data_IF_494250256108
#
_entry.id   IF_494250256108
#
_cell.length_a   1.000
_cell.length_b   1.000
_cell.length_c   1.000
_cell.angle_alpha   90.00
_cell.angle_beta   90.00
_cell.angle_gamma   90.00
#
_symmetry.space_group_name_H-M   'P 1'
#
loop_
_entity.id
_entity.type
_entity.pdbx_description
1 polymer ?
#
# COMPACT_ATOMS: atom_id res chain seq x y z
N UNK A 1 -50.98 19.00 -49.22
CA UNK A 1 -49.48 18.18 -49.14
C UNK A 1 -48.71 18.60 -48.28
N UNK A 2 -48.54 17.89 -47.49
CA UNK A 2 -47.29 17.75 -46.12
C UNK A 2 -46.01 19.00 -45.92
N UNK A 3 -46.43 19.54 -45.25
CA UNK A 3 -44.63 19.94 -44.36
C UNK A 3 -44.46 19.84 -43.15
N UNK A 4 -44.19 18.10 -43.21
CA UNK A 4 -44.19 17.61 -42.09
C UNK A 4 -42.77 17.27 -41.74
N UNK A 5 -41.53 17.14 -42.89
CA UNK A 5 -40.57 16.69 -43.30
C UNK A 5 -39.15 17.76 -42.55
N UNK A 6 -39.79 18.62 -42.27
CA UNK A 6 -38.58 19.75 -41.67
C UNK A 6 -38.61 19.88 -40.46
N UNK A 7 -39.57 19.69 -40.16
CA UNK A 7 -39.90 19.99 -38.19
C UNK A 7 -39.37 18.61 -37.49
N UNK A 8 -39.28 17.26 -38.02
CA UNK A 8 -38.54 16.20 -37.53
C UNK A 8 -37.69 16.31 -37.13
N UNK A 9 -36.83 16.74 -38.59
CA UNK A 9 -34.84 16.91 -38.63
C UNK A 9 -34.81 17.65 -37.38
N UNK A 10 -35.21 18.86 -37.45
CA UNK A 10 -34.45 19.24 -36.31
C UNK A 10 -34.68 19.15 -34.92
N UNK A 11 -35.67 18.74 -34.53
CA UNK A 11 -36.13 17.92 -33.31
C UNK A 11 -35.26 16.62 -33.03
N UNK A 12 -35.02 15.68 -33.96
CA UNK A 12 -34.05 14.92 -33.58
C UNK A 12 -33.02 15.26 -34.01
N UNK A 13 -32.28 16.22 -34.67
CA UNK A 13 -30.95 16.71 -34.65
C UNK A 13 -30.69 17.70 -33.81
N UNK A 14 -31.74 18.46 -32.65
CA UNK A 14 -31.57 18.58 -31.45
C UNK A 14 -31.20 17.25 -30.22
N UNK A 15 -32.04 16.50 -30.71
CA UNK A 15 -31.48 15.36 -29.38
C UNK A 15 -30.18 14.57 -29.77
N UNK A 16 -29.51 14.47 -30.78
CA UNK A 16 -28.09 13.98 -31.45
C UNK A 16 -27.37 15.06 -30.69
N UNK A 17 -27.41 16.63 -30.33
CA UNK A 17 -26.29 17.41 -30.53
C UNK A 17 -26.52 17.49 -28.40
N UNK A 18 -27.90 17.02 -27.92
CA UNK A 18 -27.97 17.36 -26.48
C UNK A 18 -26.75 16.25 -25.98
N UNK A 19 -27.03 15.16 -26.48
CA UNK A 19 -26.17 13.33 -26.09
C UNK A 19 -24.93 13.22 -26.50
N UNK A 20 -24.09 14.07 -27.53
CA UNK A 20 -23.02 14.34 -28.01
C UNK A 20 -22.51 16.00 -27.12
N UNK A 21 -23.04 16.60 -27.07
CA UNK A 21 -22.66 17.51 -25.89
C UNK A 21 -22.56 16.88 -24.21
N UNK A 22 -23.57 16.17 -23.90
CA UNK A 22 -23.53 15.02 -22.38
C UNK A 22 -22.22 13.70 -22.85
N UNK A 23 -22.04 13.55 -24.03
CA UNK A 23 -20.03 12.56 -23.87
C UNK A 23 -19.19 13.53 -24.22
N UNK A 24 -18.97 14.83 -24.67
CA UNK A 24 -17.99 15.61 -24.77
C UNK A 24 -17.91 16.59 -23.75
N UNK A 25 -18.82 16.64 -22.56
CA UNK A 25 -18.30 16.70 -21.49
C UNK A 25 -17.30 15.85 -20.84
N UNK A 26 -16.53 16.65 -20.16
CA UNK A 26 -15.52 15.87 -19.50
C UNK A 26 -16.51 15.01 -18.46
N UNK A 27 -16.36 13.66 -18.00
CA UNK A 27 -17.53 13.20 -17.42
C UNK A 27 -15.92 12.92 -16.03
N UNK A 28 -15.88 13.86 -15.51
CA UNK A 28 -15.13 13.34 -13.76
C UNK A 28 -16.01 12.80 -13.11
N UNK A 29 -15.64 11.61 -13.08
CA UNK A 29 -16.50 11.00 -11.39
C UNK A 29 -16.05 11.84 -10.31
N UNK A 30 -17.68 12.66 -9.44
CA UNK A 30 -17.31 13.11 -9.00
C UNK A 30 -17.18 12.25 -7.20
N UNK A 31 -15.64 12.24 -7.14
CA UNK A 31 -15.13 12.51 -5.83
C UNK A 31 -14.34 13.87 -5.90
N UNK A 32 -15.14 14.64 -5.83
CA UNK A 32 -14.20 15.70 -4.95
C UNK A 32 -14.33 15.69 -3.47
N UNK A 33 -13.31 14.66 -3.42
CA UNK A 33 -12.46 14.97 -1.87
C UNK A 33 -11.37 16.26 -2.05
N UNK A 34 -12.28 17.46 -1.82
CA UNK A 34 -11.27 18.56 -1.57
C UNK A 34 -10.21 18.58 -0.56
N UNK A 35 -9.49 19.43 -0.81
CA UNK A 35 -8.33 19.30 -0.06
C UNK A 35 -8.99 19.41 1.76
N UNK A 36 -10.19 20.16 1.75
CA UNK A 36 -10.22 20.51 3.17
C UNK A 36 -11.13 18.83 3.73
N UNK A 37 -11.63 18.01 3.11
CA UNK A 37 -12.10 16.72 3.04
C UNK A 37 -10.84 15.45 3.60
N UNK A 38 -9.94 15.86 2.47
CA UNK A 38 -8.53 14.82 2.52
C UNK A 38 -8.41 15.30 3.99
N UNK A 39 -7.71 16.41 4.07
CA UNK A 39 -7.05 16.70 5.32
C UNK A 39 -7.49 16.36 6.50
N UNK A 40 -9.10 16.48 6.56
CA UNK A 40 -9.99 16.39 7.56
C UNK A 40 -9.77 14.28 8.22
N UNK A 41 -10.08 13.63 7.13
CA UNK A 41 -9.97 12.33 6.88
C UNK A 41 -8.10 12.18 7.22
N UNK A 42 -7.93 12.42 7.04
CA UNK A 42 -6.08 11.99 7.11
C UNK A 42 -5.96 12.83 8.76
N UNK A 43 -6.15 13.76 9.10
CA UNK A 43 -6.51 13.93 10.78
C UNK A 43 -6.66 13.22 11.54
N UNK A 44 -8.26 13.03 11.46
CA UNK A 44 -8.83 11.86 12.09
C UNK A 44 -7.73 10.44 12.35
N UNK A 45 -7.71 9.74 10.72
CA UNK A 45 -6.75 8.88 10.86
C UNK A 45 -6.02 8.57 11.47
N UNK A 46 -4.85 9.76 11.56
CA UNK A 46 -3.68 9.83 12.09
C UNK A 46 -3.78 9.62 13.47
N UNK A 47 -5.13 10.42 14.69
CA UNK A 47 -5.24 10.23 15.47
C UNK A 47 -5.99 8.98 16.04
N UNK A 48 -6.24 8.38 15.21
CA UNK A 48 -7.12 6.74 15.51
C UNK A 48 -5.81 5.97 15.76
N UNK A 49 -4.97 6.04 15.07
CA UNK A 49 -3.59 5.26 14.81
C UNK A 49 -2.57 6.16 15.98
N UNK A 50 -2.58 6.65 16.47
CA UNK A 50 -1.94 7.09 17.37
C UNK A 50 -2.70 6.45 18.67
N UNK A 51 -3.84 6.03 18.93
CA UNK A 51 -5.01 5.88 19.88
C UNK A 51 -4.61 4.67 20.15
N UNK A 52 -4.33 3.85 18.82
CA UNK A 52 -4.01 2.48 18.25
C UNK A 52 -2.89 1.85 19.10
N UNK A 53 -1.46 2.48 18.46
CA UNK A 53 -0.39 2.68 18.64
C UNK A 53 -0.39 2.54 19.88
N UNK A 54 -0.69 3.83 20.94
CA UNK A 54 -0.62 3.80 22.29
C UNK A 54 -1.57 2.65 23.21
N UNK A 55 -2.83 2.02 22.74
CA UNK A 55 -3.39 1.16 23.29
C UNK A 55 -2.59 -0.19 22.96
N UNK A 56 -1.68 -0.65 21.89
CA UNK A 56 -1.06 -1.90 21.60
C UNK A 56 0.64 -1.76 22.63
N UNK A 57 0.76 -0.36 22.94
CA UNK A 57 1.92 -0.17 24.10
C UNK A 57 1.74 -0.17 25.36
N UNK A 58 0.27 -0.36 25.61
CA UNK A 58 -0.16 -0.30 26.69
C UNK A 58 -0.50 -1.58 27.70
N UNK A 59 -1.93 -1.27 28.31
CA UNK A 59 -2.18 -2.23 29.45
C UNK A 59 -3.09 -3.20 28.28
N UNK A 60 -3.71 -2.34 26.97
CA UNK A 60 -4.59 -3.10 26.28
C UNK A 60 -4.32 -3.07 25.31
N UNK A 61 -3.86 -4.33 24.74
CA UNK A 61 -2.82 -4.40 23.41
C UNK A 61 -3.79 -5.39 22.68
N UNK A 62 -5.01 -5.90 22.90
CA UNK A 62 -5.97 -6.43 22.07
C UNK A 62 -6.80 -5.33 21.61
N UNK A 63 -6.90 -4.54 22.44
CA UNK A 63 -8.08 -3.47 21.96
C UNK A 63 -7.00 -2.61 20.74
N UNK A 64 -6.05 -2.06 21.19
CA UNK A 64 -5.24 -1.94 20.20
C UNK A 64 -4.99 -2.14 18.21
N UNK A 65 -5.04 -3.60 19.09
CA UNK A 65 -4.89 -4.46 17.57
C UNK A 65 -5.68 -4.28 16.94
N UNK A 66 -7.45 -4.68 17.75
CA UNK A 66 -8.47 -4.64 16.86
C UNK A 66 -8.85 -3.45 16.08
N UNK A 67 -8.37 -2.07 17.02
CA UNK A 67 -8.74 -0.81 16.33
C UNK A 67 -7.82 -0.73 15.17
N UNK A 68 -6.18 -1.07 15.00
CA UNK A 68 -5.75 -1.23 13.85
C UNK A 68 -6.28 -1.98 12.53
N UNK A 69 -7.33 -3.15 13.45
CA UNK A 69 -7.63 -3.89 12.07
C UNK A 69 -8.65 -3.66 11.64
N UNK A 70 -9.91 -2.88 12.52
CA UNK A 70 -10.79 -1.99 11.78
C UNK A 70 -9.90 -0.81 10.69
N UNK A 71 -9.10 -0.29 11.04
CA UNK A 71 -8.75 1.46 10.21
C UNK A 71 -8.44 0.54 8.91
N UNK A 72 -7.79 -0.29 9.02
CA UNK A 72 -7.54 -1.31 7.79
C UNK A 72 -8.35 -1.25 6.82
N UNK A 73 -9.61 -1.94 7.43
CA UNK A 73 -10.90 -2.41 6.74
C UNK A 73 -11.56 -1.03 6.24
N UNK A 74 -11.57 0.08 7.47
CA UNK A 74 -11.82 1.13 6.72
C UNK A 74 -10.92 1.68 5.35
N UNK A 75 -10.31 1.85 5.51
CA UNK A 75 -8.76 2.51 4.97
C UNK A 75 -7.90 1.85 4.34
N UNK A 76 -8.07 0.96 3.43
CA UNK A 76 -7.39 -0.34 2.91
C UNK A 76 -6.14 -0.01 2.51
N UNK A 77 -6.55 1.59 1.48
CA UNK A 77 -5.57 2.27 0.93
C UNK A 77 -4.41 2.96 1.62
N UNK A 78 -4.17 2.97 2.54
CA UNK A 78 -3.24 3.85 3.54
C UNK A 78 -2.21 2.92 4.21
N UNK A 79 -1.14 2.69 3.61
CA UNK A 79 0.24 2.65 4.23
C UNK A 79 0.41 2.28 4.87
N UNK A 80 -0.15 3.57 6.26
CA UNK A 80 0.55 4.01 7.52
C UNK A 80 -0.21 2.45 7.87
N UNK A 81 -1.45 2.05 8.22
CA UNK A 81 -2.09 1.30 9.14
C UNK A 81 -1.65 0.17 8.41
N UNK A 82 -1.32 -0.01 7.23
CA UNK A 82 -0.09 -1.63 7.26
C UNK A 82 0.85 -1.66 7.90
N UNK A 83 1.31 -0.83 7.76
CA UNK A 83 2.80 -0.39 8.22
C UNK A 83 2.96 -0.68 10.08
N UNK A 84 1.71 -0.27 10.60
CA UNK A 84 2.16 0.11 11.80
C UNK A 84 1.39 -1.69 12.51
N UNK A 85 0.08 -2.15 11.27
CA UNK A 85 -0.22 -3.89 11.66
C UNK A 85 1.00 -4.71 11.44
N UNK A 86 1.96 -4.67 10.76
CA UNK A 86 3.20 -5.67 10.14
C UNK A 86 4.08 -5.44 11.54
N UNK A 87 4.57 -3.76 11.68
CA UNK A 87 5.86 -3.79 13.14
C UNK A 87 5.02 -4.49 14.53
N UNK A 88 3.14 -4.47 14.81
CA UNK A 88 3.04 -5.47 15.28
C UNK A 88 2.95 -7.09 15.61
N UNK A 89 2.79 -7.19 14.00
CA UNK A 89 2.74 -8.43 13.92
C UNK A 89 4.48 -9.52 14.24
N UNK A 90 5.39 -8.63 13.53
CA UNK A 90 6.63 -8.92 14.07
C UNK A 90 7.08 -8.75 15.91
N UNK A 91 6.90 -7.62 16.18
CA UNK A 91 6.65 -7.89 17.61
C UNK A 91 6.16 -9.14 18.78
N UNK A 92 5.03 -9.33 17.83
CA UNK A 92 4.63 -10.65 18.33
C UNK A 92 4.59 -11.98 18.06
N UNK A 93 5.78 -11.91 17.14
CA UNK A 93 6.42 -13.39 16.47
C UNK A 93 5.18 -13.39 15.05
N UNK A 94 4.67 -12.76 14.69
CA UNK A 94 3.20 -13.41 13.32
C UNK A 94 4.59 -13.17 12.48
N UNK A 95 5.14 -13.81 11.97
CA UNK A 95 6.09 -13.05 10.98
C UNK A 95 5.51 -13.22 9.33
N UNK A 96 4.59 -14.06 9.58
CA UNK A 96 4.11 -14.63 8.13
C UNK A 96 2.98 -13.44 7.96
N UNK A 97 2.15 -12.97 8.92
CA UNK A 97 1.07 -11.63 8.41
C UNK A 97 2.32 -10.55 8.32
N UNK A 98 3.37 -10.43 9.15
CA UNK A 98 4.14 -8.64 8.93
C UNK A 98 4.35 -9.13 7.31
N UNK A 99 4.87 -10.21 7.21
CA UNK A 99 5.66 -10.07 5.42
C UNK A 99 4.21 -9.45 4.38
N UNK A 100 3.06 -10.01 4.80
CA UNK A 100 2.06 -10.01 4.18
C UNK A 100 1.41 -8.14 4.31
N UNK A 101 1.25 -7.95 5.36
CA UNK A 101 1.37 -5.98 5.61
C UNK A 101 2.12 -5.56 5.35
N UNK A 102 3.72 -5.93 4.72
CA UNK A 102 4.43 -4.72 4.45
C UNK A 102 4.70 -5.20 2.46
N UNK A 103 4.16 -6.19 2.68
CA UNK A 103 3.81 -6.16 1.20
C UNK A 103 2.73 -5.56 0.69
N UNK A 104 1.65 -5.69 1.47
CA UNK A 104 0.65 -3.73 1.01
C UNK A 104 1.34 -2.98 1.20
N UNK A 105 2.17 -2.72 1.80
CA UNK A 105 2.53 -1.19 2.18
C UNK A 105 3.52 -0.85 0.70
N UNK A 106 4.20 -1.77 0.22
CA UNK A 106 5.38 -1.50 -0.87
C UNK A 106 4.39 -1.56 -1.80
N UNK A 107 3.07 -2.32 -2.18
CA UNK A 107 2.55 -2.56 -3.31
C UNK A 107 1.18 -0.69 -3.33
N UNK A 108 1.06 -0.47 -2.26
CA UNK A 108 0.80 1.12 -1.97
C UNK A 108 1.26 2.34 -2.10
N UNK A 109 2.79 2.29 -1.91
CA UNK A 109 4.05 3.48 -1.90
C UNK A 109 4.71 2.55 -3.31
N UNK A 110 3.91 3.18 -4.35
CA UNK A 110 4.58 3.25 -5.82
C UNK A 110 5.50 4.40 -5.52
N UNK A 111 5.46 5.65 -5.42
CA UNK A 111 6.27 6.31 -5.39
C UNK A 111 7.85 5.78 -4.60
N UNK A 112 7.92 5.19 -4.22
CA UNK A 112 9.42 4.69 -3.68
C UNK A 112 9.64 5.50 -2.16
N UNK A 113 9.06 6.62 -1.51
CA UNK A 113 9.03 7.43 -0.27
C UNK A 113 9.53 6.60 0.60
N UNK A 114 9.09 5.42 1.20
CA UNK A 114 9.09 4.83 1.97
C UNK A 114 10.02 3.44 1.82
N UNK A 115 11.10 3.20 1.98
CA UNK A 115 11.94 2.20 1.34
C UNK A 115 11.98 1.52 2.41
N UNK A 116 11.82 1.71 3.65
CA UNK A 116 11.90 0.69 4.58
C UNK A 116 11.02 -0.34 4.90
N UNK A 117 9.90 0.26 4.12
CA UNK A 117 9.14 -1.44 3.82
C UNK A 117 9.89 -2.60 3.23
N UNK A 118 10.53 -1.94 1.96
CA UNK A 118 11.11 -2.73 1.51
C UNK A 118 12.27 -3.67 2.54
N UNK A 119 13.03 -3.18 3.19
CA UNK A 119 13.39 -3.37 4.44
C UNK A 119 12.93 -4.81 5.44
N UNK A 120 11.64 -4.30 5.86
CA UNK A 120 10.91 -4.48 7.06
C UNK A 120 10.32 -5.99 5.92
N UNK A 121 9.86 -6.39 4.74
CA UNK A 121 9.03 -7.25 3.90
C UNK A 121 10.47 -8.26 3.85
N UNK A 122 11.69 -7.81 3.36
CA UNK A 122 12.80 -8.65 3.37
C UNK A 122 13.55 -9.35 4.62
N UNK A 123 13.42 -8.29 5.64
CA UNK A 123 13.78 -9.48 7.16
C UNK A 123 13.16 -10.52 7.45
N UNK A 124 11.84 -10.09 7.33
CA UNK A 124 10.61 -11.09 7.74
C UNK A 124 10.49 -12.21 6.72
N UNK A 125 10.79 -11.87 5.12
CA UNK A 125 11.15 -13.21 4.64
C UNK A 125 12.16 -13.70 5.16
N UNK A 126 13.60 -13.45 5.29
CA UNK A 126 14.62 -14.10 6.35
C UNK A 126 14.65 -14.87 7.52
N UNK A 127 13.51 -14.15 8.25
CA UNK A 127 13.33 -14.89 9.74
C UNK A 127 12.02 -15.92 8.84
N UNK A 128 11.39 -16.11 7.87
CA UNK A 128 10.64 -17.27 7.39
C UNK A 128 11.39 -18.03 6.62
N UNK A 129 12.72 -18.00 6.42
CA UNK A 129 14.01 -19.04 5.78
C UNK A 129 13.52 -18.76 3.85
N UNK A 130 13.04 -17.66 3.88
CA UNK A 130 12.26 -17.33 2.76
C UNK A 130 13.64 -16.65 1.75
N UNK A 131 14.29 -17.10 1.71
CA UNK A 131 15.60 -16.96 0.88
C UNK A 131 15.41 -15.83 -0.20
N UNK A 132 15.02 -16.24 -1.07
CA UNK A 132 14.57 -15.63 -2.60
C UNK A 132 13.77 -14.61 -2.43
N UNK A 133 13.16 -14.82 -1.96
CA UNK A 133 11.89 -13.12 -1.56
C UNK A 133 12.87 -12.02 -0.46
N UNK A 134 13.62 -12.72 0.51
CA UNK A 134 14.35 -11.94 1.12
C UNK A 134 15.33 -11.00 0.18
N UNK A 135 16.02 -11.60 -0.60
CA UNK A 135 17.33 -11.37 -1.66
C UNK A 135 16.07 -10.12 -2.21
N UNK A 136 15.44 -10.28 -3.32
CA UNK A 136 14.55 -9.37 -4.03
C UNK A 136 14.34 -8.64 -3.05
N UNK A 137 13.64 -8.16 -2.13
CA UNK A 137 13.17 -7.49 -1.01
C UNK A 137 14.47 -6.61 -0.64
N UNK A 138 15.24 -7.01 -0.07
CA UNK A 138 16.47 -6.30 0.21
C UNK A 138 17.59 -5.42 -0.72
N UNK A 139 16.94 -6.08 -2.07
CA UNK A 139 17.32 -5.61 -2.97
C UNK A 139 16.63 -4.42 -3.40
N UNK A 140 15.78 -4.51 -3.66
CA UNK A 140 14.70 -3.53 -3.83
C UNK A 140 15.19 -2.08 -2.85
N UNK A 141 15.15 -2.46 -1.26
CA UNK A 141 15.61 -1.64 0.18
C UNK A 141 17.19 -0.82 -0.81
N UNK A 142 18.16 -1.57 -1.17
CA UNK A 142 19.17 -1.21 -1.30
C UNK A 142 19.39 0.09 -2.62
N UNK A 143 18.26 0.02 -3.70
CA UNK A 143 18.55 0.78 -4.52
C UNK A 143 18.01 1.80 -4.13
N UNK A 144 16.79 1.71 -3.30
CA UNK A 144 15.99 3.20 -3.27
C UNK A 144 16.44 3.93 -1.97
N UNK A 145 17.80 3.59 -1.01
CA UNK A 145 18.17 3.88 -0.14
C UNK A 145 19.28 4.85 -0.21
N UNK A 146 19.43 6.00 -0.18
CA UNK A 146 21.08 6.70 -0.66
C UNK A 146 22.36 6.47 0.56
N UNK A 147 21.48 6.26 1.89
CA UNK A 147 22.34 6.24 2.75
C UNK A 147 23.60 4.82 2.78
N UNK A 148 24.52 5.49 2.72
CA UNK A 148 26.09 4.39 3.15
C UNK A 148 26.12 3.22 3.90
N UNK A 149 25.46 3.75 4.83
CA UNK A 149 25.74 2.73 6.04
C UNK A 149 24.71 1.69 6.01
N UNK A 150 23.54 2.21 6.12
CA UNK A 150 22.34 1.08 5.42
C UNK A 150 22.83 0.10 4.19
N UNK A 151 23.16 1.23 3.01
CA UNK A 151 23.58 -0.06 1.94
C UNK A 151 24.44 -1.09 2.65
N UNK A 152 25.62 -0.76 2.87
CA UNK A 152 27.14 -1.73 3.48
C UNK A 152 25.90 -2.91 4.41
N UNK A 153 25.16 -2.22 5.24
CA UNK A 153 24.64 -3.26 5.69
C UNK A 153 23.84 -4.43 5.41
N UNK A 154 22.84 -3.70 4.61
CA UNK A 154 22.19 -4.79 3.06
C UNK A 154 23.08 -5.31 2.47
N UNK A 155 24.20 -4.84 1.59
CA UNK A 155 25.09 -5.84 1.46
C UNK A 155 25.45 -6.75 2.30
N UNK A 156 25.77 -7.01 3.30
CA UNK A 156 25.98 -8.23 4.02
C UNK A 156 25.14 -8.87 4.02
N UNK A 157 24.18 -8.48 4.36
CA UNK A 157 22.94 -9.36 4.47
C UNK A 157 22.41 -10.26 3.76
N UNK A 158 22.55 -9.76 2.62
CA UNK A 158 22.63 -9.97 0.92
C UNK A 158 23.34 -11.15 0.65
N UNK A 159 24.76 -11.07 1.14
CA UNK A 159 25.92 -11.84 0.99
C UNK A 159 25.63 -13.65 1.92
N UNK A 160 25.33 -12.91 3.40
CA UNK A 160 24.89 -14.10 3.98
C UNK A 160 23.86 -14.87 3.42
N UNK A 161 22.34 -14.35 2.85
CA UNK A 161 21.64 -14.77 2.47
C UNK A 161 21.95 -15.87 1.25
N UNK A 162 22.91 -15.10 0.20
CA UNK A 162 22.91 -15.62 -0.83
C UNK A 162 24.14 -17.14 -0.37
N UNK A 163 24.84 -17.09 0.53
CA UNK A 163 25.65 -18.31 1.03
C UNK A 163 24.37 -19.18 1.33
N UNK A 164 24.01 -18.75 2.37
CA UNK A 164 22.36 -20.04 3.08
C UNK A 164 21.78 -19.88 1.76
N UNK A 165 21.80 -19.48 1.09
CA UNK A 165 21.15 -20.41 -0.97
C UNK A 165 21.74 -21.28 -1.39
N UNK A 166 23.17 -21.01 -1.32
CA UNK A 166 23.97 -21.63 -1.83
C UNK A 166 24.17 -23.52 -1.18
N UNK A 167 24.63 -22.85 0.23
CA UNK A 167 24.36 -23.82 0.76
C UNK A 167 23.32 -25.15 1.19
N UNK A 168 22.26 -24.87 0.90
CA UNK A 168 21.07 -25.43 1.00
C UNK A 168 20.49 -25.98 -1.07
N UNK A 169 20.81 -25.39 -1.67
CA UNK A 169 21.47 -26.21 -3.04
C UNK A 169 22.61 -26.99 -2.75
N UNK A 170 23.27 -26.98 -2.21
CA UNK A 170 24.04 -28.39 -2.11
C UNK A 170 23.56 -29.46 -1.39
N UNK A 171 23.13 -29.04 -0.10
CA UNK A 171 22.59 -30.34 0.51
C UNK A 171 21.26 -31.00 -0.25
N UNK A 172 20.47 -30.32 -0.98
CA UNK A 172 19.72 -30.86 -1.52
C UNK A 172 20.24 -31.83 -2.94
N UNK A 173 21.76 -31.99 -3.39
CA UNK A 173 22.11 -32.82 -4.35
C UNK A 173 22.53 -34.21 -3.71
#
# INVERSE_FOLDING_TARGET
>A
MRRWGTVHYLAVAGALAVVVLLFLLPRTPGTTTGPDQEAVVTDDLQRRLDEAVALVNGQEPMQGIMLLRQLAEEHPERPEVHWHLGLFSLQSGQVDKAAARFRKVVELDTAGTRPEAWSMLGQSYAMMDSILPAIDALTRYRQLTPDPEARKATDQALEELRINLDEQDHALR
#
